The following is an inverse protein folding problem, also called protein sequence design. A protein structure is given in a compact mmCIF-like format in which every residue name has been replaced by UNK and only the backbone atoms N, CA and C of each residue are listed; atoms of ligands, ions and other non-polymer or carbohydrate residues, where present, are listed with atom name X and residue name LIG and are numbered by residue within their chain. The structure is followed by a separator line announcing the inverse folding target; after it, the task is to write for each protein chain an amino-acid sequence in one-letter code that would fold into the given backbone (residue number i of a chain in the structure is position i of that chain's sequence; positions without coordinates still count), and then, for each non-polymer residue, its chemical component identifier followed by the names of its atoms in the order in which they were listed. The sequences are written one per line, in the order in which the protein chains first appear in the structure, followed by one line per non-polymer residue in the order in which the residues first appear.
data_IF_747480676897
#
_entry.id   IF_747480676897
#
_cell.length_a   1.000
_cell.length_b   1.000
_cell.length_c   1.000
_cell.angle_alpha   90.00
_cell.angle_beta   90.00
_cell.angle_gamma   90.00
#
_symmetry.space_group_name_H-M   'P 1'
#
loop_
_entity.id
_entity.type
_entity.pdbx_description
1 polymer ?
#
# COMPACT_ATOMS: atom_id res chain seq x y z
N UNK A 1 -21.56 1.63 36.28
CA UNK A 1 -20.44 0.19 36.33
C UNK A 1 -20.58 -0.50 35.16
N UNK A 2 -19.40 -0.61 34.38
CA UNK A 2 -18.98 -1.60 33.28
C UNK A 2 -19.90 -3.13 33.53
N UNK A 3 -19.81 -2.98 32.01
CA UNK A 3 -19.03 -4.29 31.66
C UNK A 3 -19.66 -4.10 29.68
N UNK A 4 -18.27 -4.07 29.28
CA UNK A 4 -18.47 -4.63 27.67
C UNK A 4 -18.84 -6.39 26.96
N UNK A 5 -19.16 -6.40 26.28
CA UNK A 5 -19.40 -8.20 25.69
C UNK A 5 -18.39 -8.27 24.35
N UNK A 6 -17.47 -8.93 24.46
CA UNK A 6 -16.58 -9.48 23.43
C UNK A 6 -16.90 -9.32 21.89
N UNK A 7 -15.93 -8.18 21.32
CA UNK A 7 -15.91 -8.90 19.79
C UNK A 7 -15.06 -9.99 19.54
N UNK A 8 -15.04 -10.84 19.19
CA UNK A 8 -14.54 -12.07 18.72
C UNK A 8 -16.07 -12.66 17.99
N UNK A 9 -15.60 -12.65 16.77
CA UNK A 9 -16.40 -13.58 15.45
C UNK A 9 -15.51 -13.03 14.44
N UNK A 10 -14.46 -14.12 13.94
CA UNK A 10 -14.30 -14.43 12.54
C UNK A 10 -14.05 -13.38 11.78
N UNK A 11 -12.80 -13.13 11.41
CA UNK A 11 -12.16 -12.45 10.02
C UNK A 11 -12.39 -13.56 8.80
N UNK A 12 -12.24 -14.68 9.65
CA UNK A 12 -12.37 -16.13 8.45
C UNK A 12 -13.76 -15.88 7.33
N UNK A 13 -14.64 -15.04 8.34
CA UNK A 13 -15.98 -15.38 7.46
C UNK A 13 -16.30 -14.38 5.79
N UNK A 14 -14.94 -14.04 5.64
CA UNK A 14 -15.01 -12.67 4.93
C UNK A 14 -14.51 -13.16 3.01
N UNK A 15 -13.91 -14.27 3.01
CA UNK A 15 -12.88 -14.79 1.94
C UNK A 15 -13.83 -15.94 1.56
N UNK A 16 -14.19 -15.99 0.30
CA UNK A 16 -14.77 -16.87 -0.52
C UNK A 16 -14.79 -17.01 -2.27
N UNK A 17 -13.97 -17.28 -2.66
CA UNK A 17 -14.13 -18.11 -4.34
C UNK A 17 -13.94 -16.93 -5.28
N UNK A 18 -13.25 -17.99 -6.24
CA UNK A 18 -13.66 -18.28 -7.97
C UNK A 18 -12.29 -17.08 -8.21
N UNK A 19 -11.20 -17.66 -9.56
CA UNK A 19 -10.31 -17.38 -9.99
C UNK A 19 -10.97 -17.33 -11.91
N UNK A 20 -10.77 -16.07 -12.41
CA UNK A 20 -11.61 -15.84 -13.85
C UNK A 20 -11.51 -14.44 -13.66
N UNK A 21 -10.91 -13.13 -13.65
CA UNK A 21 -11.06 -11.92 -14.49
C UNK A 21 -9.66 -11.57 -14.90
N UNK A 22 -9.63 -11.70 -15.98
CA UNK A 22 -9.19 -11.07 -17.87
C UNK A 22 -8.62 -9.76 -17.61
N UNK A 23 -9.59 -8.40 -17.02
CA UNK A 23 -9.30 -7.21 -16.95
C UNK A 23 -8.79 -6.79 -16.00
N UNK A 24 -7.39 -7.48 -15.51
CA UNK A 24 -6.31 -6.83 -14.47
C UNK A 24 -5.19 -6.53 -15.45
N UNK A 25 -4.79 -7.26 -16.73
CA UNK A 25 -3.79 -6.94 -17.57
C UNK A 25 -3.27 -5.94 -17.94
N UNK A 26 -4.92 -4.92 -18.34
CA UNK A 26 -4.49 -3.75 -18.80
C UNK A 26 -4.62 -2.77 -17.91
N UNK A 27 -4.42 -2.89 -16.41
CA UNK A 27 -4.36 -1.55 -15.56
C UNK A 27 -2.87 -1.92 -14.76
N UNK A 28 -2.16 -2.81 -15.03
CA UNK A 28 -0.88 -3.23 -14.79
C UNK A 28 0.30 -2.16 -15.74
N UNK A 29 0.01 -1.13 -16.45
CA UNK A 29 0.93 -0.70 -17.34
C UNK A 29 0.62 1.01 -16.88
N UNK A 30 0.19 1.40 -16.13
CA UNK A 30 -0.01 2.57 -16.36
C UNK A 30 0.96 3.25 -14.72
N UNK A 31 1.74 3.79 -15.38
CA UNK A 31 2.97 4.75 -14.91
C UNK A 31 2.99 5.21 -13.52
N UNK A 32 2.17 4.61 -12.45
CA UNK A 32 2.52 4.75 -11.13
C UNK A 32 3.57 3.53 -10.42
N UNK A 33 5.09 3.83 -10.28
CA UNK A 33 6.34 3.29 -10.16
C UNK A 33 6.18 3.21 -8.44
N UNK A 34 5.34 3.17 -7.96
CA UNK A 34 5.01 3.26 -6.77
C UNK A 34 5.27 2.27 -5.64
N UNK A 35 4.33 1.34 -6.46
CA UNK A 35 3.81 0.00 -5.47
C UNK A 35 5.27 -1.24 -5.10
N UNK A 36 6.17 -1.04 -6.03
CA UNK A 36 6.62 -2.78 -6.37
C UNK A 36 7.44 -2.21 -5.41
N UNK A 37 8.68 -1.40 -5.08
CA UNK A 37 9.91 -1.17 -4.06
C UNK A 37 9.42 -1.20 -2.74
N UNK A 38 7.65 -0.42 -2.37
CA UNK A 38 7.20 -0.47 -1.04
C UNK A 38 6.50 -1.72 -0.94
N UNK A 39 6.42 -2.80 -1.05
CA UNK A 39 6.07 -3.93 -1.80
C UNK A 39 7.39 -5.00 -1.18
N UNK A 40 8.16 -4.78 -1.43
CA UNK A 40 9.59 -5.26 -1.24
C UNK A 40 10.18 -4.97 0.11
N UNK A 41 10.15 -3.31 0.39
CA UNK A 41 10.26 -3.09 1.63
C UNK A 41 8.98 -3.35 2.97
N UNK A 42 7.86 -3.68 2.74
CA UNK A 42 6.60 -4.19 3.75
C UNK A 42 6.96 -6.03 3.96
N UNK A 43 7.53 -6.50 2.70
CA UNK A 43 7.99 -7.88 2.76
C UNK A 43 9.29 -8.11 3.98
N UNK A 44 9.84 -7.07 3.18
CA UNK A 44 11.51 -7.17 4.50
C UNK A 44 11.40 -7.01 5.97
N UNK A 45 10.39 -5.92 6.08
CA UNK A 45 9.86 -5.41 7.73
C UNK A 45 9.04 -6.21 8.34
N UNK A 46 8.30 -7.19 8.08
CA UNK A 46 7.59 -8.61 8.18
C UNK A 46 7.92 -9.78 8.20
N UNK A 47 9.09 -10.02 7.84
CA UNK A 47 9.59 -11.50 7.57
C UNK A 47 9.25 -12.36 8.35
N UNK A 48 8.57 -12.26 9.60
CA UNK A 48 8.19 -13.15 11.26
C UNK A 48 6.53 -13.72 10.67
N UNK A 49 6.30 -13.18 9.80
CA UNK A 49 4.79 -13.18 9.56
C UNK A 49 4.36 -14.87 8.77
N UNK A 50 5.71 -15.10 8.03
CA UNK A 50 5.49 -15.97 6.87
C UNK A 50 7.26 -17.16 6.99
N UNK A 51 8.33 -16.64 8.22
CA UNK A 51 9.53 -17.04 8.59
C UNK A 51 9.27 -18.60 8.04
N UNK A 52 8.45 -19.29 8.85
CA UNK A 52 8.47 -20.56 8.77
C UNK A 52 7.42 -21.32 8.17
N UNK A 53 6.80 -20.81 7.16
CA UNK A 53 6.15 -21.13 6.49
C UNK A 53 6.42 -21.18 4.29
N UNK A 54 7.26 -21.78 4.08
CA UNK A 54 7.47 -21.85 2.19
C UNK A 54 6.20 -21.87 1.45
N UNK A 55 5.15 -22.48 1.50
CA UNK A 55 4.55 -21.96 1.03
C UNK A 55 3.67 -20.32 0.80
N UNK A 56 3.39 -19.76 2.33
CA UNK A 56 3.63 -18.52 1.90
C UNK A 56 4.56 -17.66 1.49
N UNK A 57 5.96 -17.49 2.00
CA UNK A 57 6.69 -17.06 1.51
C UNK A 57 6.99 -17.31 -0.08
N UNK A 58 7.02 -18.43 -1.10
CA UNK A 58 6.92 -18.77 -1.92
C UNK A 58 6.08 -18.15 -2.37
N UNK A 59 4.62 -17.77 -2.20
CA UNK A 59 3.60 -17.01 -2.79
C UNK A 59 3.36 -14.90 -2.84
N UNK A 60 4.23 -15.11 -2.09
CA UNK A 60 4.60 -13.47 -1.68
C UNK A 60 5.88 -12.83 -2.23
N UNK A 61 6.67 -13.72 -1.84
CA UNK A 61 8.40 -13.18 -2.33
C UNK A 61 8.98 -14.37 -3.82
N UNK A 62 9.92 -13.45 -4.49
CA UNK A 62 10.24 -14.49 -5.86
C UNK A 62 11.72 -14.07 -5.81
N UNK A 63 12.62 -13.74 -6.98
CA UNK A 63 14.05 -13.66 -7.45
C UNK A 63 13.41 -12.78 -8.33
N UNK A 64 14.87 -12.08 -8.69
CA UNK A 64 14.75 -10.89 -9.71
C UNK A 64 14.37 -11.74 -11.24
N UNK A 65 15.15 -12.74 -11.35
CA UNK A 65 15.25 -13.50 -12.29
C UNK A 65 14.22 -14.70 -12.66
N UNK A 66 13.04 -14.94 -11.70
CA UNK A 66 11.97 -15.41 -11.60
C UNK A 66 10.73 -14.72 -12.36
N UNK A 67 11.00 -13.47 -12.45
CA UNK A 67 10.06 -12.20 -13.38
C UNK A 67 9.99 -12.36 -14.14
N UNK A 68 8.48 -11.94 -14.79
CA UNK A 68 8.75 -11.83 -16.27
C UNK A 68 9.83 -10.49 -16.83
N UNK A 69 9.90 -10.51 -17.78
CA UNK A 69 11.04 -9.94 -18.81
C UNK A 69 10.82 -8.40 -19.21
N UNK A 70 9.33 -8.15 -18.78
CA UNK A 70 8.58 -7.27 -19.18
C UNK A 70 8.31 -6.71 -18.39
N UNK A 71 8.56 -7.12 -17.04
CA UNK A 71 7.88 -6.61 -15.74
C UNK A 71 8.62 -4.73 -15.06
N UNK A 72 8.43 -3.80 -15.79
CA UNK A 72 8.85 -2.51 -15.58
C UNK A 72 9.45 -2.18 -14.55
N UNK A 73 8.02 -2.80 -13.47
CA UNK A 73 8.22 -2.22 -12.19
C UNK A 73 9.31 -3.25 -11.44
N UNK A 74 10.08 -4.39 -11.70
CA UNK A 74 10.96 -5.13 -11.49
C UNK A 74 12.41 -4.36 -12.07
N UNK A 75 12.30 -3.71 -12.96
CA UNK A 75 13.59 -3.29 -13.36
C UNK A 75 13.95 -1.80 -12.39
N UNK A 76 12.64 -0.88 -12.00
CA UNK A 76 12.72 0.00 -11.37
C UNK A 76 13.04 -0.16 -9.55
N UNK A 77 12.98 -1.59 -8.95
CA UNK A 77 13.09 -1.91 -8.22
C UNK A 77 14.47 -2.25 -8.08
N UNK A 78 15.18 -3.00 -9.14
CA UNK A 78 16.60 -3.59 -9.14
C UNK A 78 17.48 -2.05 -9.37
N UNK A 79 16.88 -1.35 -9.78
CA UNK A 79 18.05 -0.05 -9.89
C UNK A 79 17.92 0.99 -8.52
N UNK A 80 16.90 0.46 -7.81
CA UNK A 80 17.25 1.45 -6.39
C UNK A 80 17.89 -0.04 -5.46
N UNK A 81 17.78 -0.77 -5.78
CA UNK A 81 18.65 -2.26 -5.13
C UNK A 81 20.09 -2.47 -4.74
N UNK A 82 20.09 -1.51 -3.39
CA UNK A 82 21.87 -1.55 -3.30
C UNK A 82 22.11 -2.85 -2.31
N UNK A 83 21.19 -3.78 -3.22
CA UNK A 83 21.43 -5.23 -2.41
C UNK A 83 20.58 -5.40 -1.33
N UNK A 84 19.05 -5.16 -1.08
CA UNK A 84 19.03 -4.80 0.41
C UNK A 84 17.02 -4.73 0.12
N UNK A 85 16.55 -5.03 -0.90
CA UNK A 85 15.07 -4.82 -1.50
C UNK A 85 14.41 -6.16 -1.97
N UNK A 86 13.54 -6.79 -1.04
CA UNK A 86 13.01 -8.17 -1.44
C UNK A 86 11.96 -8.01 -3.02
N UNK A 87 12.28 -8.83 -4.08
CA UNK A 87 11.18 -8.93 -4.71
C UNK A 87 10.10 -9.70 -4.38
N UNK A 88 8.91 -9.14 -5.22
CA UNK A 88 7.91 -9.51 -4.46
C UNK A 88 6.93 -10.48 -5.94
N UNK A 89 6.21 -11.40 -5.50
CA UNK A 89 6.10 -12.14 -6.84
C UNK A 89 4.86 -10.94 -7.96
N UNK A 90 4.46 -11.39 -8.75
CA UNK A 90 3.88 -10.58 -9.77
C UNK A 90 2.21 -10.70 -9.32
N UNK A 91 1.87 -12.01 -8.69
CA UNK A 91 0.58 -12.07 -7.56
C UNK A 91 0.24 -11.09 -6.82
N UNK A 92 1.11 -11.02 -5.88
CA UNK A 92 1.19 -10.19 -4.93
C UNK A 92 1.36 -8.79 -5.16
N UNK A 93 2.20 -8.43 -5.99
CA UNK A 93 1.87 -7.23 -6.96
C UNK A 93 0.74 -6.59 -6.80
N UNK A 94 -0.05 -7.19 -7.92
CA UNK A 94 -1.41 -7.30 -8.45
C UNK A 94 -2.57 -6.70 -7.28
N UNK A 95 -2.44 -7.47 -6.39
CA UNK A 95 -2.81 -7.48 -5.21
C UNK A 95 -2.76 -5.91 -4.25
N UNK A 96 -1.57 -5.73 -4.61
CA UNK A 96 -1.14 -4.78 -3.85
C UNK A 96 -1.46 -3.08 -5.00
N UNK A 97 -1.20 -3.18 -6.04
CA UNK A 97 -1.84 -2.64 -6.77
C UNK A 97 -3.18 -1.84 -6.67
N UNK A 98 -4.20 -3.17 -6.90
CA UNK A 98 -5.47 -2.78 -6.34
C UNK A 98 -5.81 -1.77 -5.48
N UNK A 99 -5.38 -1.99 -3.74
CA UNK A 99 -5.46 -1.76 -2.46
C UNK A 99 -5.21 -0.49 -2.87
N UNK A 100 -3.69 0.08 -3.72
CA UNK A 100 -3.21 1.49 -3.88
C UNK A 100 -4.27 2.17 -4.46
N UNK A 101 -4.81 1.57 -5.86
CA UNK A 101 -5.76 2.09 -6.85
C UNK A 101 -6.91 2.91 -5.68
N UNK A 102 -7.60 1.90 -4.89
CA UNK A 102 -8.26 2.51 -3.87
C UNK A 102 -8.32 3.75 -2.77
N UNK A 103 -6.89 3.85 -2.07
CA UNK A 103 -5.83 4.16 -1.69
C UNK A 103 -5.85 5.58 -2.17
N UNK A 104 -5.43 5.58 -3.29
CA UNK A 104 -5.20 7.11 -4.94
C UNK A 104 -5.81 7.77 -4.17
N UNK A 105 -7.73 6.72 -4.68
CA UNK A 105 -8.45 7.25 -5.41
C UNK A 105 -9.06 8.44 -4.09
N UNK A 106 -9.00 7.81 -2.34
CA UNK A 106 -9.51 8.13 -1.48
C UNK A 106 -8.87 9.21 -0.84
N UNK A 107 -7.17 9.41 -1.78
CA UNK A 107 -6.40 10.54 -0.87
C UNK A 107 -6.74 11.90 -2.05
N UNK A 108 -7.41 11.47 -3.47
CA UNK A 108 -7.53 12.50 -4.12
C UNK A 108 -8.88 12.93 -3.40
N UNK A 109 -9.91 12.83 -3.25
CA UNK A 109 -10.93 13.30 -2.60
C UNK A 109 -10.88 14.19 -1.33
N UNK A 110 -11.03 15.78 -1.78
CA UNK A 110 -10.82 16.73 -1.20
C UNK A 110 -10.39 17.04 0.41
N UNK A 111 -12.02 16.14 0.29
CA UNK A 111 -12.20 16.18 1.72
C UNK A 111 -11.41 15.01 2.67
N UNK A 112 -10.69 14.24 2.33
CA UNK A 112 -10.08 12.81 3.36
C UNK A 112 -9.39 13.59 4.45
N UNK A 113 -9.37 14.97 4.11
CA UNK A 113 -7.96 15.70 5.56
C UNK A 113 -9.16 15.73 6.71
N UNK A 114 -10.44 16.30 6.33
CA UNK A 114 -11.49 16.50 7.30
C UNK A 114 -12.38 15.78 7.73
N UNK A 115 -12.07 14.51 7.20
CA UNK A 115 -13.13 13.52 7.90
C UNK A 115 -12.66 12.43 8.57
N UNK A 116 -13.30 12.84 9.85
CA UNK A 116 -13.03 11.82 11.26
C UNK A 116 -13.66 11.17 10.88
N UNK A 117 -12.37 9.46 11.27
CA UNK A 117 -12.62 7.59 10.86
C UNK A 117 -12.17 7.67 9.41
N UNK A 118 -11.56 8.39 8.94
CA UNK A 118 -10.67 8.54 7.24
C UNK A 118 -10.34 6.98 7.42
N UNK A 119 -9.40 6.33 8.26
CA UNK A 119 -8.74 5.47 8.34
C UNK A 119 -9.72 4.07 8.10
N UNK A 120 -11.10 4.01 8.86
CA UNK A 120 -11.76 3.36 8.84
C UNK A 120 -13.03 3.12 7.53
N UNK A 121 -13.29 4.48 7.25
CA UNK A 121 -14.01 4.58 5.78
C UNK A 121 -12.76 4.20 4.36
N UNK A 122 -11.72 3.94 4.71
CA UNK A 122 -11.10 3.55 3.24
C UNK A 122 -10.75 1.67 3.69
N UNK A 123 -11.20 1.32 5.15
CA UNK A 123 -11.28 -0.01 5.58
C UNK A 123 -11.93 -0.69 4.73
N UNK A 124 -13.12 0.12 5.18
CA UNK A 124 -14.51 -0.34 4.61
C UNK A 124 -14.75 -0.50 3.25
N UNK A 125 -14.02 0.42 2.42
CA UNK A 125 -14.01 0.43 1.15
C UNK A 125 -12.76 -0.68 0.50
N UNK A 126 -11.70 -0.72 1.11
CA UNK A 126 -10.76 -2.23 0.80
C UNK A 126 -11.68 -3.30 1.14
N UNK A 127 -12.10 -3.37 2.25
CA UNK A 127 -13.37 -4.80 2.12
C UNK A 127 -14.47 -5.49 0.95
N UNK A 128 -14.31 -4.40 0.51
CA UNK A 128 -15.32 -4.50 -0.84
C UNK A 128 -14.68 -5.30 -1.73
N UNK A 129 -13.13 -5.65 -2.07
CA UNK A 129 -12.20 -5.98 -2.85
C UNK A 129 -12.20 -7.12 -3.04
N UNK A 130 -12.74 -7.46 -4.31
CA UNK A 130 -12.15 -9.54 -4.23
C UNK A 130 -10.74 -9.42 -4.63
N UNK A 131 -10.29 -9.77 -3.37
CA UNK A 131 -8.53 -9.91 -3.76
C UNK A 131 -8.26 -11.78 -3.21
N UNK A 132 -7.46 -12.50 -4.02
CA UNK A 132 -7.30 -13.66 -4.05
C UNK A 132 -5.73 -13.71 -3.09
N UNK A 133 -6.25 -14.89 -1.88
CA UNK A 133 -4.96 -14.85 -0.72
C UNK A 133 -4.26 -15.83 -1.05
N UNK A 134 -2.59 -15.22 -1.27
CA UNK A 134 -1.20 -16.19 -1.77
C UNK A 134 -1.05 -16.79 -0.51
N UNK A 135 -1.18 -16.34 0.65
CA UNK A 135 -1.41 -17.62 1.71
C UNK A 135 -1.67 -18.79 2.35
N UNK A 136 -0.90 -19.89 2.76
CA UNK A 136 -2.05 -21.08 2.85
C UNK A 136 -2.97 -20.23 4.06
N UNK A 137 -3.69 -21.81 4.03
CA UNK A 137 -5.39 -21.48 4.71
C UNK A 137 -4.83 -21.48 6.74
N UNK A 138 -3.29 -22.21 7.12
CA UNK A 138 -2.58 -21.62 8.52
C UNK A 138 -2.53 -19.96 8.36
N UNK A 139 -2.44 -19.55 7.49
CA UNK A 139 -1.41 -18.05 7.40
C UNK A 139 -2.58 -16.97 6.68
N UNK A 140 -3.75 -17.34 6.37
CA UNK A 140 -4.92 -16.94 5.79
C UNK A 140 -4.85 -15.60 6.36
N UNK A 141 -5.16 -15.32 7.75
CA UNK A 141 -4.85 -13.63 8.21
C UNK A 141 -3.45 -13.26 8.16
N UNK A 142 -2.70 -13.35 7.18
CA UNK A 142 -1.32 -12.98 6.98
C UNK A 142 -1.52 -11.95 5.87
N UNK A 143 -2.38 -12.26 4.77
CA UNK A 143 -2.77 -11.24 4.13
C UNK A 143 -3.45 -9.66 3.92
N UNK A 144 -4.64 -9.88 5.23
CA UNK A 144 -5.30 -8.91 6.05
C UNK A 144 -4.21 -8.13 6.72
N UNK A 145 -3.78 -8.46 7.09
CA UNK A 145 -2.67 -8.20 8.19
C UNK A 145 -1.74 -6.84 7.40
N UNK A 146 -1.11 -7.81 6.38
CA UNK A 146 0.07 -7.09 5.53
C UNK A 146 -0.99 -5.99 4.64
N UNK A 147 -1.88 -6.14 4.41
CA UNK A 147 -2.80 -4.62 3.62
C UNK A 147 -2.97 -3.84 4.52
N UNK A 148 -3.29 -4.21 5.60
CA UNK A 148 -3.61 -2.89 6.74
C UNK A 148 -2.01 -2.09 7.20
N UNK A 149 -0.76 -2.41 7.25
CA UNK A 149 0.62 -2.53 7.56
C UNK A 149 0.46 -1.33 5.99
N UNK A 150 -0.02 -1.70 4.92
CA UNK A 150 0.56 -1.03 3.74
C UNK A 150 0.14 0.29 3.56
N UNK A 151 -1.56 0.09 4.03
CA UNK A 151 -2.16 1.21 4.43
C UNK A 151 -1.68 2.29 5.37
N UNK A 152 -1.45 1.73 6.65
CA UNK A 152 -0.43 2.43 7.28
C UNK A 152 0.52 3.26 7.19
N UNK A 153 1.56 2.73 5.94
CA UNK A 153 2.70 3.67 5.37
C UNK A 153 2.19 4.66 4.39
N UNK A 154 0.93 4.24 3.86
CA UNK A 154 0.21 5.01 2.68
C UNK A 154 -0.47 6.80 3.27
N UNK A 155 -0.98 6.08 4.45
CA UNK A 155 -1.12 7.34 5.14
C UNK A 155 0.06 8.46 6.19
N UNK A 156 1.12 7.54 6.61
CA UNK A 156 2.30 8.37 6.88
C UNK A 156 2.47 9.08 5.79
N UNK A 157 3.12 8.58 4.81
CA UNK A 157 3.85 9.54 3.64
C UNK A 157 2.65 9.97 3.49
N UNK A 158 1.28 10.01 2.99
CA UNK A 158 0.37 11.15 2.64
C UNK A 158 0.71 12.63 4.14
N UNK A 159 0.80 12.04 5.40
CA UNK A 159 0.63 12.62 6.11
C UNK A 159 2.16 13.79 6.19
N UNK A 160 2.88 13.42 5.82
CA UNK A 160 4.55 13.78 5.37
C UNK A 160 4.05 14.92 4.20
N UNK A 161 3.72 14.29 3.17
CA UNK A 161 3.35 14.64 1.93
C UNK A 161 2.56 16.50 1.94
N UNK A 162 1.46 16.29 2.88
CA UNK A 162 0.71 17.33 3.40
C UNK A 162 0.78 18.57 4.10
N UNK A 163 1.88 17.44 5.02
CA UNK A 163 2.86 18.68 5.73
C UNK A 163 3.76 19.48 5.02
N UNK A 164 4.89 18.86 3.73
CA UNK A 164 5.48 19.64 3.29
C UNK A 164 4.70 20.72 2.20
N UNK A 165 3.81 20.42 1.48
CA UNK A 165 2.65 20.99 1.03
C UNK A 165 2.26 22.11 1.58
N UNK A 166 1.91 22.15 2.65
CA UNK A 166 2.10 23.37 3.44
C UNK A 166 2.87 24.22 3.98
N UNK A 167 3.93 23.75 4.25
CA UNK A 167 5.55 24.27 4.87
C UNK A 167 5.89 25.37 3.81
N UNK A 168 5.76 24.42 2.37
CA UNK A 168 6.30 25.09 1.16
C UNK A 168 5.80 26.07 1.01
N UNK A 169 3.98 26.65 1.15
CA UNK A 169 3.47 27.19 0.82
C UNK A 169 3.45 28.55 1.91
N UNK A 170 3.46 28.41 3.39
CA UNK A 170 3.78 29.10 4.03
C UNK A 170 5.25 30.04 3.44
N UNK A 171 5.99 28.85 3.48
CA UNK A 171 7.90 29.84 2.74
C UNK A 171 8.05 30.63 1.38
N UNK A 172 6.70 30.33 0.59
CA UNK A 172 6.55 30.75 -0.54
C UNK A 172 5.88 31.91 -0.27
N UNK A 173 4.89 32.67 0.00
CA UNK A 173 4.43 33.36 1.26
C UNK A 173 5.22 34.29 2.05
N UNK A 174 6.10 33.55 2.78
CA UNK A 174 6.81 34.73 3.25
C UNK A 174 7.70 35.47 2.76
N UNK A 175 8.59 34.61 1.55
CA UNK A 175 9.58 35.24 0.63
C UNK A 175 8.98 36.23 -0.44
N UNK A 176 7.67 35.83 -0.50
CA UNK A 176 6.93 37.11 -1.07
C UNK A 176 6.87 38.45 -0.88
N UNK A 177 6.15 38.10 0.81
CA UNK A 177 6.17 39.37 1.74
C UNK A 177 7.20 40.32 1.47
N UNK A 178 8.62 39.49 1.94
CA UNK A 178 9.89 39.85 1.98
C UNK A 178 10.52 40.44 0.96
N UNK A 179 9.93 40.23 -0.32
CA UNK A 179 10.32 40.87 -1.52
C UNK A 179 9.38 42.08 -1.83
N UNK A 180 8.45 42.03 -1.06
CA UNK A 180 7.07 43.24 -1.39
C UNK A 180 7.76 44.67 -0.61
N UNK A 181 8.57 43.84 0.65
CA UNK A 181 8.94 45.03 1.68
C UNK A 181 10.07 45.46 1.39
N UNK A 182 10.89 44.67 0.53
CA UNK A 182 12.09 45.20 0.06
C UNK A 182 11.75 45.94 -1.36
N UNK A 183 11.20 46.01 -1.82
CA UNK A 183 10.54 46.48 -3.25
C UNK A 183 10.04 48.17 -3.05
N UNK A 184 9.14 48.25 -1.75
CA UNK A 184 8.51 49.44 -1.43
C UNK A 184 9.42 50.29 -0.42
N UNK A 185 10.67 49.78 -0.01
CA UNK A 185 11.78 50.89 0.44
C UNK A 185 12.72 51.69 -0.61
#
# INVERSE_FOLDING_TARGET
MSQTKPWKNSVQDYFNISAADTSIDSFVNSASPYPLWICGYLMKTRDSVWKDCDACKNGLITKYEDLPLDFVSAEYTASRNYGGLIFVTVNFFKIIRLVESVISNFFEEKEHIYVTNCFEKLMTQLCQLKIPNPCCKLHEESLPYLIIEYVQIRFHNESKRFRNLYLSKTRTDMNFNLKMYRTAS
#
